data_IF_863112604018
#
_entry.id   IF_863112604018
#
_cell.length_a   1.000
_cell.length_b   1.000
_cell.length_c   1.000
_cell.angle_alpha   90.00
_cell.angle_beta   90.00
_cell.angle_gamma   90.00
#
_symmetry.space_group_name_H-M   'P 1'
#
loop_
_entity.id
_entity.type
_entity.pdbx_description
1 polymer ?
#
# COMPACT_ATOMS: atom_id res chain seq x y z
N UNK A 1 6.20 -20.03 -1.46
CA UNK A 1 6.75 -18.61 -1.43
C UNK A 1 6.14 -18.03 -1.86
N UNK A 2 5.58 -16.99 -0.86
CA UNK A 2 4.67 -15.82 -1.00
C UNK A 2 5.12 -14.31 -1.49
N UNK A 3 4.84 -15.02 -2.99
CA UNK A 3 5.25 -13.32 -3.71
C UNK A 3 4.68 -12.78 -3.70
N UNK A 4 5.29 -11.10 -3.35
CA UNK A 4 4.70 -9.94 -3.32
C UNK A 4 4.35 -9.01 -4.34
N UNK A 5 2.79 -8.68 -4.81
CA UNK A 5 3.00 -8.00 -6.27
C UNK A 5 2.74 -6.73 -5.75
N UNK A 6 3.08 -5.94 -6.68
CA UNK A 6 2.68 -4.22 -6.60
C UNK A 6 1.42 -3.78 -7.11
N UNK A 7 0.65 -3.33 -5.98
CA UNK A 7 -0.78 -2.66 -6.35
C UNK A 7 -1.00 -1.65 -6.22
N UNK A 8 -2.02 -0.70 -7.42
CA UNK A 8 -1.73 0.64 -6.85
C UNK A 8 -3.04 1.06 -6.20
N UNK A 9 -3.00 1.69 -5.62
CA UNK A 9 -4.32 2.25 -4.19
C UNK A 9 -5.01 2.86 -4.98
N UNK A 10 -6.29 2.80 -4.78
CA UNK A 10 -7.18 3.38 -5.31
C UNK A 10 -7.82 4.38 -4.38
N UNK A 11 -8.89 5.62 -5.16
CA UNK A 11 -9.37 6.75 -4.10
C UNK A 11 -10.58 5.83 -3.07
N UNK A 12 -10.82 4.58 -3.49
CA UNK A 12 -11.72 3.72 -2.30
C UNK A 12 -11.24 3.20 -1.32
N UNK A 13 -10.09 3.35 -1.77
CA UNK A 13 -9.14 2.53 -0.12
C UNK A 13 -9.25 4.03 0.96
N UNK A 14 -9.39 2.69 2.20
CA UNK A 14 -9.33 3.47 3.55
C UNK A 14 -7.45 3.98 3.63
N UNK A 15 -6.91 4.40 5.18
CA UNK A 15 -5.96 4.48 5.49
C UNK A 15 -5.29 3.01 5.61
N UNK A 16 -5.90 1.97 5.86
CA UNK A 16 -4.89 0.92 5.87
C UNK A 16 -5.92 0.00 4.49
N UNK A 17 -4.70 -0.85 4.18
CA UNK A 17 -5.45 -1.86 2.72
C UNK A 17 -4.38 -2.74 3.80
N UNK A 18 -5.03 -4.55 3.14
CA UNK A 18 -4.92 -5.53 3.97
C UNK A 18 -4.21 -5.49 5.35
N UNK A 19 -4.47 -4.42 6.29
CA UNK A 19 -3.95 -4.67 7.33
C UNK A 19 -2.95 -3.81 6.97
N UNK A 20 -2.09 -3.64 6.56
CA UNK A 20 -0.97 -2.17 6.08
C UNK A 20 -1.70 -1.10 5.63
N UNK A 21 -0.55 -0.19 6.64
CA UNK A 21 -1.21 1.42 6.18
C UNK A 21 -0.67 2.19 4.84
N UNK A 22 -1.73 2.09 4.08
CA UNK A 22 -1.96 2.76 2.94
C UNK A 22 -0.78 4.34 2.62
N UNK A 23 -0.14 3.90 1.70
CA UNK A 23 0.49 4.84 1.08
C UNK A 23 -0.08 6.33 0.77
N UNK A 24 -1.94 6.07 -0.13
CA UNK A 24 -2.20 7.03 0.05
C UNK A 24 -2.97 6.44 -1.84
N UNK A 25 -3.83 7.25 -2.18
CA UNK A 25 -4.79 7.10 -3.89
C UNK A 25 -3.34 7.38 -4.58
N UNK A 26 -3.25 6.02 -5.47
CA UNK A 26 -2.32 6.03 -6.64
C UNK A 26 -1.28 5.78 -6.34
N UNK A 27 -1.15 5.72 -5.06
CA UNK A 27 0.73 5.11 -4.68
C UNK A 27 0.50 3.37 -4.75
N UNK A 28 2.23 2.83 -5.51
CA UNK A 28 1.83 1.67 -5.36
C UNK A 28 2.07 0.79 -3.83
N UNK A 29 1.36 0.17 -3.47
CA UNK A 29 1.85 -1.03 -2.60
C UNK A 29 2.06 -2.48 -2.49
N UNK A 30 3.16 -3.01 -1.69
CA UNK A 30 3.53 -4.21 -1.82
C UNK A 30 2.45 -5.40 -1.10
N UNK A 31 1.70 -6.19 -1.70
CA UNK A 31 1.01 -7.27 -1.05
C UNK A 31 1.13 -8.22 -1.70
N UNK A 32 0.81 -9.47 -0.39
CA UNK A 32 0.77 -11.03 -1.29
C UNK A 32 -0.91 -10.91 -2.11
N UNK A 33 -0.99 -11.98 -2.62
CA UNK A 33 -1.97 -12.44 -3.46
C UNK A 33 -2.82 -12.69 -2.41
N UNK A 34 -2.96 -13.40 -1.73
CA UNK A 34 -3.48 -13.40 -0.08
C UNK A 34 -3.97 -11.98 0.46
N UNK A 35 -3.37 -11.00 0.46
CA UNK A 35 -3.50 -10.05 1.45
C UNK A 35 -4.28 -9.23 0.22
N UNK A 36 -3.99 -9.45 -1.07
CA UNK A 36 -4.76 -8.38 -2.30
C UNK A 36 -6.13 -9.20 -2.54
N UNK A 37 -6.06 -10.20 -2.35
CA UNK A 37 -7.60 -10.82 -2.86
C UNK A 37 -9.27 -9.69 -2.10
N UNK A 38 -9.03 -9.50 -0.88
CA UNK A 38 -10.32 -8.80 -0.88
C UNK A 38 -10.11 -7.40 -0.79
N UNK A 39 -9.22 -6.28 -0.79
CA UNK A 39 -8.96 -5.13 -1.33
C UNK A 39 -8.85 -4.82 -2.66
N UNK A 40 -8.40 -5.97 -3.70
CA UNK A 40 -9.06 -5.99 -5.27
C UNK A 40 -10.22 -6.33 -5.97
N UNK A 41 -11.04 -7.23 -4.99
CA UNK A 41 -12.24 -7.35 -4.77
C UNK A 41 -13.21 -6.30 -4.51
N UNK A 42 -12.64 -5.42 -3.47
CA UNK A 42 -13.42 -4.46 -2.78
C UNK A 42 -13.23 -3.06 -3.58
N UNK A 43 -11.95 -3.02 -4.45
CA UNK A 43 -11.46 -2.25 -5.97
C UNK A 43 -10.93 -0.71 -4.78
N UNK A 44 -10.32 -1.37 -3.36
CA UNK A 44 -9.28 -0.72 -2.77
C UNK A 44 -7.60 -0.64 -3.39
N UNK A 45 -7.84 -1.94 -4.32
CA UNK A 45 -6.95 -1.32 -5.20
C UNK A 45 -6.62 -2.25 -6.84
N UNK A 46 -5.64 -2.00 -7.39
CA UNK A 46 -5.70 -1.75 -8.91
C UNK A 46 -4.24 -3.06 -8.92
N UNK A 47 -4.27 -4.21 -10.38
CA UNK A 47 -3.56 -5.18 -10.61
C UNK A 47 -2.26 -4.00 -11.28
N UNK A 48 -1.33 -4.77 -10.90
CA UNK A 48 -0.18 -4.60 -11.45
C UNK A 48 0.00 -4.42 -12.96
N UNK A 49 0.05 -3.26 -13.90
CA UNK A 49 -0.17 -3.42 -15.14
C UNK A 49 -1.32 -3.13 -16.02
N UNK A 50 -2.83 -2.75 -15.01
CA UNK A 50 -3.53 -1.68 -15.37
C UNK A 50 -3.12 -0.63 -15.61
N UNK A 51 -2.33 -0.17 -16.34
CA UNK A 51 -1.47 1.18 -16.71
C UNK A 51 -2.93 2.61 -16.50
N UNK A 52 -3.25 2.81 -14.91
CA UNK A 52 -3.21 4.19 -14.61
C UNK A 52 -1.52 4.96 -14.63
N UNK A 53 -1.84 5.82 -15.20
CA UNK A 53 -1.14 6.68 -15.34
C UNK A 53 -0.99 7.15 -13.71
N UNK A 54 -0.11 6.80 -12.69
CA UNK A 54 0.17 7.84 -11.41
C UNK A 54 1.22 8.79 -11.83
N UNK A 55 1.48 10.17 -11.56
CA UNK A 55 2.09 11.31 -11.62
C UNK A 55 3.47 10.88 -10.61
N UNK A 56 4.90 10.74 -11.48
CA UNK A 56 5.90 10.39 -10.65
C UNK A 56 5.78 11.52 -9.90
N UNK A 57 5.82 11.52 -8.37
CA UNK A 57 5.48 12.36 -7.39
C UNK A 57 6.59 11.64 -6.01
N UNK A 58 7.95 11.89 -6.13
CA UNK A 58 9.05 11.34 -5.21
C UNK A 58 8.43 12.48 -4.13
N UNK A 59 7.92 11.59 -2.74
CA UNK A 59 8.17 12.16 -1.51
C UNK A 59 8.75 11.16 -0.44
N UNK A 60 10.19 11.26 -0.92
CA UNK A 60 10.84 10.66 0.05
C UNK A 60 10.09 11.41 1.82
N UNK A 61 10.04 10.11 2.41
CA UNK A 61 9.70 10.54 3.85
C UNK A 61 10.59 9.07 4.62
N UNK A 62 11.80 9.20 4.71
CA UNK A 62 12.37 8.10 5.54
C UNK A 62 12.00 8.48 6.94
N UNK A 63 12.38 7.51 8.14
CA UNK A 63 11.25 6.50 8.73
C UNK A 63 11.45 6.84 9.75
N UNK A 64 10.03 6.16 11.11
CA UNK A 64 10.11 6.36 11.89
C UNK A 64 10.22 4.77 12.31
N UNK A 65 11.46 4.60 12.78
CA UNK A 65 11.75 3.32 13.51
C UNK A 65 11.26 3.78 15.07
N UNK A 66 10.86 2.87 15.40
CA UNK A 66 11.19 2.64 16.89
C UNK A 66 10.59 3.42 18.19
N UNK A 67 9.39 3.94 18.59
CA UNK A 67 9.57 3.73 20.03
C UNK A 67 9.49 2.76 21.02
N UNK A 68 10.60 2.32 21.75
CA UNK A 68 10.63 1.32 22.91
C UNK A 68 11.31 2.44 23.85
N UNK A 69 10.35 2.77 24.47
CA UNK A 69 11.39 2.46 26.60
C UNK A 69 12.14 3.57 26.51
N UNK A 70 12.00 4.83 27.38
CA UNK A 70 12.54 5.34 28.98
C UNK A 70 11.69 5.40 30.09
N UNK A 71 11.92 4.86 30.93
CA UNK A 71 11.59 5.36 32.46
C UNK A 71 11.94 6.64 32.94
N UNK A 72 11.71 7.39 33.65
CA UNK A 72 12.04 7.66 34.79
C UNK A 72 10.78 7.69 36.07
#
# INVERSE_FOLDING_TARGET
>A
MTSKKTFTVTAKAGIFVAGVRSPGVGKPIELTDEQAAYPLIAGEIEEPGKKTEAPAGETETTPAAKAKAVKE
#
